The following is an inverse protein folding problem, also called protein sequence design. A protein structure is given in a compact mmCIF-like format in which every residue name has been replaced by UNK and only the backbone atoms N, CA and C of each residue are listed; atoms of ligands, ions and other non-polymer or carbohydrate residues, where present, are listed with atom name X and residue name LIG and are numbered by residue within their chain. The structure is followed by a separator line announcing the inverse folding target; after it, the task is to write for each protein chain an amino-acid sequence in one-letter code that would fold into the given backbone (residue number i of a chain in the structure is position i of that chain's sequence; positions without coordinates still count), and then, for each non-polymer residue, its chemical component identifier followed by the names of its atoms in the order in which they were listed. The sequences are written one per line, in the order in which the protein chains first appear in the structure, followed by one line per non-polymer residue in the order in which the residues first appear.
data_IF_471202020190
#
_entry.id   IF_471202020190
#
_cell.length_a   1.000
_cell.length_b   1.000
_cell.length_c   1.000
_cell.angle_alpha   90.00
_cell.angle_beta   90.00
_cell.angle_gamma   90.00
#
_symmetry.space_group_name_H-M   'P 1'
#
loop_
_entity.id
_entity.type
_entity.pdbx_description
1 polymer ?
#
# COMPACT_ATOMS: atom_id res chain seq x y z
N UNK A 1 16.30 -3.11 5.22
CA UNK A 1 15.51 -2.02 5.03
C UNK A 1 13.91 -1.93 5.53
N UNK A 2 13.23 -2.14 6.55
CA UNK A 2 11.85 -1.87 6.68
C UNK A 2 10.98 -0.65 5.99
N UNK A 3 10.46 -1.08 5.04
CA UNK A 3 9.81 0.20 3.51
C UNK A 3 8.48 0.22 4.40
N UNK A 4 8.07 -0.27 5.63
CA UNK A 4 6.40 0.02 6.07
C UNK A 4 6.43 1.20 7.06
N UNK A 5 8.05 1.66 7.49
CA UNK A 5 8.30 2.68 8.44
C UNK A 5 9.10 3.96 8.65
N UNK A 6 8.25 5.00 9.20
CA UNK A 6 9.27 5.87 8.91
C UNK A 6 9.62 6.65 10.02
N UNK A 7 10.39 7.86 10.55
CA UNK A 7 10.96 8.17 11.72
C UNK A 7 9.96 9.28 12.17
N UNK A 8 9.46 9.14 12.90
CA UNK A 8 8.65 11.34 12.92
C UNK A 8 9.27 11.14 14.47
N UNK A 9 9.62 12.42 14.84
CA UNK A 9 9.71 13.08 16.20
C UNK A 9 9.05 13.16 17.03
N UNK A 10 9.16 12.86 18.45
CA UNK A 10 8.68 12.59 19.82
C UNK A 10 8.14 14.11 20.00
N UNK A 11 6.91 14.82 20.19
CA UNK A 11 7.21 16.38 20.88
C UNK A 11 6.27 15.92 21.93
N UNK A 12 6.93 17.43 22.88
CA UNK A 12 6.01 17.68 24.06
C UNK A 12 4.80 18.10 23.64
N UNK A 13 3.90 18.47 24.95
CA UNK A 13 3.17 19.31 24.31
C UNK A 13 2.60 20.75 23.86
N UNK A 14 3.61 21.12 24.59
CA UNK A 14 4.08 22.37 23.85
C UNK A 14 4.50 22.20 22.17
N UNK A 15 4.82 21.07 21.57
CA UNK A 15 5.22 20.87 19.85
C UNK A 15 6.97 21.02 19.68
N UNK A 16 7.62 21.60 21.14
CA UNK A 16 8.93 21.31 20.89
C UNK A 16 9.53 19.50 20.79
N UNK A 17 10.23 19.49 20.11
CA UNK A 17 11.54 17.63 20.07
C UNK A 17 11.68 17.41 21.44
N UNK A 18 11.11 16.09 22.17
CA UNK A 18 11.54 15.45 23.28
C UNK A 18 12.99 15.16 22.68
N UNK A 19 13.88 15.26 23.69
CA UNK A 19 15.37 14.99 23.97
C UNK A 19 15.63 13.95 25.09
N UNK A 20 16.23 12.42 24.82
CA UNK A 20 16.68 11.99 26.11
C UNK A 20 17.54 12.61 26.70
N UNK A 21 18.14 11.47 27.79
CA UNK A 21 19.30 11.76 28.93
C UNK A 21 20.66 12.10 28.35
N UNK A 22 21.12 11.91 26.99
CA UNK A 22 21.92 12.47 26.53
C UNK A 22 21.79 13.27 25.55
N UNK A 23 20.84 13.87 25.72
CA UNK A 23 20.73 14.92 24.52
C UNK A 23 20.43 14.44 23.06
N UNK A 24 20.12 13.65 22.92
CA UNK A 24 19.35 13.29 21.21
C UNK A 24 17.77 13.22 20.91
N UNK A 25 17.35 13.90 20.56
CA UNK A 25 16.30 14.04 19.90
C UNK A 25 15.63 13.00 19.63
N UNK A 26 14.47 12.56 20.39
CA UNK A 26 13.81 11.17 20.20
C UNK A 26 13.03 11.16 19.35
N UNK A 27 12.65 9.60 18.48
CA UNK A 27 11.78 9.18 17.59
C UNK A 27 11.54 8.10 17.22
N UNK A 28 10.21 8.27 16.88
CA UNK A 28 9.21 7.04 16.72
C UNK A 28 8.97 6.81 15.68
N UNK A 29 9.09 5.48 14.84
CA UNK A 29 8.80 4.97 13.92
C UNK A 29 6.78 4.95 14.00
N UNK A 30 6.55 5.02 12.70
CA UNK A 30 5.44 5.48 12.40
C UNK A 30 5.45 4.76 11.30
N UNK A 31 4.03 4.21 10.88
CA UNK A 31 3.51 3.50 9.24
C UNK A 31 3.66 4.22 8.22
N UNK A 32 4.43 3.90 7.28
CA UNK A 32 4.21 4.85 6.32
C UNK A 32 2.97 4.53 5.67
N UNK A 33 2.52 3.35 5.61
CA UNK A 33 1.19 2.80 4.93
C UNK A 33 0.09 3.24 6.34
N UNK A 34 -1.66 3.81 6.48
CA UNK A 34 -2.36 3.50 6.63
C UNK A 34 -2.57 1.87 7.16
N UNK A 35 -1.87 1.43 8.30
CA UNK A 35 -1.78 0.05 8.48
C UNK A 35 -3.74 -0.25 9.34
N UNK A 36 -4.09 1.25 9.55
CA UNK A 36 -5.17 1.12 10.22
C UNK A 36 -5.95 2.31 9.92
N UNK A 37 -7.56 2.47 8.92
CA UNK A 37 -8.36 3.44 8.65
C UNK A 37 -8.73 4.53 9.37
N UNK A 38 -8.47 5.64 10.18
CA UNK A 38 -8.75 6.46 11.12
C UNK A 38 -10.03 6.90 10.20
N UNK A 39 -10.63 7.54 11.22
CA UNK A 39 -12.22 8.67 10.23
C UNK A 39 -11.86 9.62 9.47
N UNK A 40 -10.61 10.35 9.72
CA UNK A 40 -9.75 11.36 8.76
C UNK A 40 -9.62 10.85 7.36
N UNK A 41 -9.38 9.06 7.34
CA UNK A 41 -9.41 8.75 6.03
C UNK A 41 -10.78 8.48 5.30
N UNK A 42 -11.74 8.44 5.82
CA UNK A 42 -13.25 8.65 5.49
C UNK A 42 -13.45 10.01 4.53
N UNK A 43 -13.26 11.12 5.36
CA UNK A 43 -13.49 12.42 4.49
C UNK A 43 -12.78 12.78 3.60
N UNK A 44 -11.48 11.67 3.49
CA UNK A 44 -11.04 12.27 2.01
C UNK A 44 -11.37 11.22 1.02
N UNK A 45 -11.89 11.91 -0.56
CA UNK A 45 -12.71 11.23 -1.40
C UNK A 45 -11.43 9.92 -2.25
N UNK A 46 -12.15 9.14 -2.74
CA UNK A 46 -11.19 7.65 -3.30
C UNK A 46 -10.32 8.29 -4.33
N UNK A 47 -10.04 9.35 -5.11
CA UNK A 47 -9.24 9.56 -5.73
C UNK A 47 -8.10 10.21 -4.75
N UNK A 48 -7.81 10.57 -3.94
CA UNK A 48 -6.89 11.04 -3.12
C UNK A 48 -5.96 10.32 -2.69
N UNK A 49 -6.20 8.64 -2.79
CA UNK A 49 -5.41 7.64 -2.82
C UNK A 49 -5.26 7.19 -3.77
N UNK A 50 -5.64 7.71 -5.39
CA UNK A 50 -5.30 7.00 -6.56
C UNK A 50 -3.82 7.75 -6.97
N UNK A 51 -2.64 6.86 -6.91
CA UNK A 51 -1.64 7.45 -7.77
C UNK A 51 -2.34 7.23 -9.48
N UNK A 52 -2.35 8.48 -10.13
CA UNK A 52 -2.86 8.57 -11.34
C UNK A 52 -1.02 8.41 -12.41
N UNK A 53 -1.23 8.00 -13.57
CA UNK A 53 0.09 7.92 -14.13
C UNK A 53 0.55 8.97 -14.98
N UNK A 54 -0.49 10.10 -14.72
CA UNK A 54 0.20 11.38 -15.56
C UNK A 54 0.75 11.79 -14.56
N UNK A 55 0.75 11.43 -13.12
CA UNK A 55 1.56 12.70 -12.16
C UNK A 55 3.18 11.25 -11.44
N UNK A 56 3.38 10.02 -12.03
CA UNK A 56 4.02 9.60 -12.03
C UNK A 56 5.22 9.76 -12.50
N UNK A 57 6.84 9.79 -11.93
CA UNK A 57 7.97 10.04 -12.02
C UNK A 57 8.49 8.94 -13.11
N UNK A 58 9.09 9.43 -14.04
CA UNK A 58 10.14 7.86 -15.10
C UNK A 58 10.21 6.94 -14.70
N UNK A 59 10.97 6.76 -13.08
CA UNK A 59 11.24 5.82 -12.48
C UNK A 59 9.75 4.76 -12.16
N UNK A 60 8.59 5.76 -11.66
CA UNK A 60 7.37 5.00 -11.43
C UNK A 60 7.00 4.13 -12.28
N UNK A 61 6.77 5.53 -13.53
CA UNK A 61 6.23 4.94 -14.60
C UNK A 61 7.05 3.30 -14.90
N UNK A 62 8.30 3.04 -15.09
CA UNK A 62 9.01 2.05 -15.47
C UNK A 62 9.25 1.16 -14.46
N UNK A 63 8.88 1.20 -13.14
CA UNK A 63 8.24 0.13 -12.44
C UNK A 63 7.02 -0.14 -12.60
N UNK A 64 5.52 0.36 -12.68
CA UNK A 64 4.34 -0.05 -13.75
C UNK A 64 4.49 -0.70 -14.46
N UNK A 65 5.47 -0.47 -15.30
CA UNK A 65 5.39 -1.49 -16.79
C UNK A 65 5.99 -2.82 -15.94
N UNK A 66 6.94 -2.89 -15.23
CA UNK A 66 7.43 -4.20 -14.53
C UNK A 66 6.35 -4.46 -14.25
N UNK A 67 5.36 -4.45 -13.40
CA UNK A 67 4.23 -4.67 -12.36
C UNK A 67 3.30 -5.46 -13.71
N UNK A 68 2.97 -4.77 -14.50
CA UNK A 68 2.29 -4.74 -15.41
C UNK A 68 2.28 -6.08 -16.43
N UNK A 69 3.95 -6.65 -16.65
CA UNK A 69 4.59 -7.28 -17.17
C UNK A 69 4.25 -8.30 -16.58
N UNK A 70 4.71 -8.45 -15.31
CA UNK A 70 4.56 -9.45 -14.45
C UNK A 70 3.07 -9.72 -14.44
N UNK A 71 1.98 -9.17 -13.92
CA UNK A 71 0.47 -9.34 -13.92
C UNK A 71 0.09 -10.36 -15.60
N UNK A 72 0.34 -9.92 -16.25
CA UNK A 72 -0.01 -10.23 -18.15
C UNK A 72 0.99 -11.40 -18.28
N UNK A 73 1.87 -11.63 -16.99
CA UNK A 73 2.38 -13.69 -17.73
C UNK A 73 1.91 -14.51 -16.43
N UNK A 74 0.68 -13.99 -16.33
CA UNK A 74 0.03 -15.03 -15.40
C UNK A 74 -0.83 -16.02 -16.35
N UNK A 75 -0.64 -17.11 -16.23
CA UNK A 75 -1.87 -18.00 -16.67
C UNK A 75 -3.09 -17.94 -15.64
N UNK A 76 -4.27 -17.67 -16.64
CA UNK A 76 -5.12 -18.02 -15.84
C UNK A 76 -5.52 -19.17 -15.15
N UNK A 77 -5.80 -19.11 -13.89
CA UNK A 77 -6.15 -20.28 -12.99
C UNK A 77 -7.27 -20.74 -13.19
N UNK A 78 -7.44 -21.94 -13.30
CA UNK A 78 -9.15 -22.53 -13.32
C UNK A 78 -9.48 -22.53 -11.73
N UNK A 79 -10.44 -22.26 -11.88
CA UNK A 79 -11.33 -21.81 -10.65
C UNK A 79 -12.18 -23.26 -10.55
N UNK A 80 -11.63 -24.32 -9.54
CA UNK A 80 -12.07 -25.35 -9.39
C UNK A 80 -12.97 -25.57 -7.60
N UNK A 81 -13.64 -26.02 -7.77
CA UNK A 81 -14.72 -26.40 -6.40
C UNK A 81 -13.78 -27.56 -5.76
N UNK A 82 -14.49 -27.69 -4.35
CA UNK A 82 -13.22 -28.46 -3.08
C UNK A 82 -12.99 -29.79 -3.48
N UNK A 83 -13.52 -30.42 -4.64
CA UNK A 83 -13.68 -31.43 -5.19
C UNK A 83 -12.93 -31.37 -6.20
N UNK A 84 -12.39 -30.22 -7.22
CA UNK A 84 -11.72 -30.49 -8.14
C UNK A 84 -12.37 -29.88 -9.53
N UNK A 85 -13.41 -29.87 -9.60
CA UNK A 85 -14.67 -29.77 -10.35
C UNK A 85 -14.48 -28.37 -10.83
N UNK A 86 -14.30 -27.87 -12.44
CA UNK A 86 -14.48 -26.65 -12.61
C UNK A 86 -15.83 -25.35 -12.32
N UNK A 87 -15.65 -24.60 -11.72
CA UNK A 87 -16.48 -23.70 -11.66
C UNK A 87 -16.53 -23.03 -12.80
N UNK A 88 -17.56 -23.21 -13.51
CA UNK A 88 -18.24 -22.19 -15.26
C UNK A 88 -18.96 -21.25 -14.64
N UNK A 89 -18.92 -20.14 -15.39
CA UNK A 89 -20.07 -19.07 -15.26
C UNK A 89 -21.56 -19.37 -15.58
N UNK A 90 -22.50 -18.31 -15.72
CA UNK A 90 -23.71 -18.75 -16.45
C UNK A 90 -24.00 -19.22 -17.55
N UNK A 91 -22.43 -18.57 -18.29
CA UNK A 91 -22.81 -19.37 -19.87
C UNK A 91 -22.40 -20.28 -19.96
N UNK A 92 -21.57 -21.67 -19.21
CA UNK A 92 -20.65 -22.32 -19.12
C UNK A 92 -19.39 -22.41 -19.37
N UNK A 93 -18.61 -21.18 -19.12
CA UNK A 93 -17.33 -21.07 -19.51
C UNK A 93 -16.31 -20.97 -18.38
N UNK A 94 -15.07 -21.45 -18.41
CA UNK A 94 -13.94 -21.31 -17.35
C UNK A 94 -14.17 -19.55 -17.28
N UNK A 95 -13.65 -19.48 -15.84
CA UNK A 95 -13.54 -17.81 -15.32
C UNK A 95 -12.57 -16.96 -15.69
#
# INVERSE_FOLDING_TARGET
MDSLFESEFVTNDDGSVRVDEEGVEMTRLVPRFPLCWTREHFDQPTEYYLTKEETMSPGELAGLGKLQAYVDSFVPARCVDRAGNLILDARGNER
#
